data_IF_636701553753
#
_entry.id   IF_636701553753
#
_cell.length_a   1.000
_cell.length_b   1.000
_cell.length_c   1.000
_cell.angle_alpha   90.00
_cell.angle_beta   90.00
_cell.angle_gamma   90.00
#
_symmetry.space_group_name_H-M   'P 1'
#
loop_
_entity.id
_entity.type
_entity.pdbx_description
1 polymer ?
#
# COMPACT_ATOMS: atom_id res chain seq x y z
N UNK A 1 -13.32 21.10 16.57
CA UNK A 1 -13.07 19.64 17.12
C UNK A 1 -13.16 18.24 16.13
N UNK A 2 -14.11 18.10 16.23
CA UNK A 2 -14.39 16.87 15.06
C UNK A 2 -13.96 16.82 14.14
N UNK A 3 -14.22 18.34 13.12
CA UNK A 3 -13.97 18.70 11.69
C UNK A 3 -12.58 18.63 11.46
N UNK A 4 -12.04 19.14 12.19
CA UNK A 4 -10.60 19.30 12.48
C UNK A 4 -9.79 17.83 12.39
N UNK A 5 -9.96 16.56 12.91
CA UNK A 5 -9.52 15.56 13.09
C UNK A 5 -9.97 14.78 12.15
N UNK A 6 -11.55 14.82 11.42
CA UNK A 6 -11.79 14.43 10.21
C UNK A 6 -10.64 14.99 9.09
N UNK A 7 -10.09 16.07 9.09
CA UNK A 7 -9.37 16.88 7.93
C UNK A 7 -8.03 16.65 8.14
N UNK A 8 -7.77 16.28 9.47
CA UNK A 8 -5.98 15.61 9.73
C UNK A 8 -5.81 14.31 9.38
N UNK A 9 -7.00 13.64 9.51
CA UNK A 9 -6.99 11.70 9.38
C UNK A 9 -6.86 11.82 7.66
N UNK A 10 -7.51 12.53 6.76
CA UNK A 10 -7.37 12.58 5.09
C UNK A 10 -6.11 12.90 4.70
N UNK A 11 -5.47 13.83 6.29
CA UNK A 11 -3.59 13.91 5.21
C UNK A 11 -3.15 12.60 5.77
N UNK A 12 -3.29 11.87 6.17
CA UNK A 12 -2.92 10.71 6.92
C UNK A 12 -2.37 9.58 5.78
N UNK A 13 -3.72 9.38 4.76
CA UNK A 13 -4.24 8.11 4.56
C UNK A 13 -3.59 7.77 3.22
N UNK A 14 -2.65 6.74 3.34
CA UNK A 14 -1.67 5.88 1.95
C UNK A 14 -2.97 5.97 0.76
N UNK A 15 -1.98 6.70 0.07
CA UNK A 15 -2.51 5.98 -1.29
C UNK A 15 -1.91 4.87 -2.17
N UNK A 16 -3.15 4.14 -2.93
CA UNK A 16 -2.25 3.03 -3.73
C UNK A 16 -3.31 3.03 -5.13
N UNK A 17 -2.69 1.99 -5.78
CA UNK A 17 -3.03 1.89 -7.52
C UNK A 17 -4.30 1.24 -6.81
N UNK A 18 -5.39 0.67 -7.25
CA UNK A 18 -7.04 0.44 -7.23
C UNK A 18 -7.22 0.06 -9.06
N UNK A 19 -7.35 -1.25 -8.98
CA UNK A 19 -8.22 -1.77 -10.24
C UNK A 19 -8.46 -3.37 -10.10
N UNK A 20 -9.33 -3.80 -10.38
CA UNK A 20 -10.08 -5.08 -10.96
C UNK A 20 -9.53 -5.87 -11.76
N UNK A 21 -8.90 -7.35 -11.47
CA UNK A 21 -9.04 -7.76 -12.72
C UNK A 21 -8.30 -7.32 -14.52
N UNK A 22 -7.29 -6.48 -13.80
CA UNK A 22 -6.54 -5.24 -14.85
C UNK A 22 -5.78 -6.58 -15.92
N UNK A 23 -5.62 -6.63 -17.49
CA UNK A 23 -5.01 -7.39 -17.92
C UNK A 23 -4.00 -6.71 -18.07
N UNK A 24 -4.07 -4.97 -18.21
CA UNK A 24 -2.86 -4.34 -18.41
C UNK A 24 -2.54 -3.61 -16.84
N UNK A 25 -1.43 -2.81 -16.91
CA UNK A 25 -0.78 -1.90 -16.19
C UNK A 25 -1.63 -0.71 -15.49
N UNK A 26 -2.15 -1.32 -14.06
CA UNK A 26 -2.89 0.05 -13.39
C UNK A 26 -2.32 0.94 -13.46
N UNK A 27 -3.18 2.51 -13.79
CA UNK A 27 -3.06 3.36 -12.91
C UNK A 27 -3.68 4.52 -12.07
N UNK A 28 -4.64 3.88 -12.35
CA UNK A 28 -5.92 4.34 -11.27
C UNK A 28 -5.34 4.36 -9.47
N UNK A 29 -4.83 5.51 -9.17
CA UNK A 29 -5.18 5.75 -8.24
C UNK A 29 -5.82 5.82 -6.57
N UNK A 30 -5.76 5.74 -5.65
CA UNK A 30 -6.82 5.65 -4.59
C UNK A 30 -6.67 5.90 -3.57
N UNK A 31 -7.41 6.52 -3.04
CA UNK A 31 -7.10 7.00 -0.96
C UNK A 31 -7.54 5.75 -0.78
N UNK A 32 -6.59 5.14 0.38
CA UNK A 32 -7.48 3.48 1.36
C UNK A 32 -8.34 4.19 2.47
N UNK A 33 -8.74 3.52 2.70
CA UNK A 33 -9.69 3.69 3.87
C UNK A 33 -8.51 4.09 5.06
N UNK A 34 -8.97 4.51 6.49
CA UNK A 34 -8.00 4.99 7.69
C UNK A 34 -7.96 3.74 8.09
N UNK A 35 -8.52 2.46 7.89
CA UNK A 35 -8.23 1.23 8.67
C UNK A 35 -7.13 -0.14 7.63
N UNK A 36 -6.75 0.64 6.45
CA UNK A 36 -6.19 -0.18 5.78
C UNK A 36 -4.57 0.72 5.33
N UNK A 37 -3.16 0.19 5.66
CA UNK A 37 -2.44 0.45 5.92
C UNK A 37 -1.22 -0.01 4.95
N UNK A 38 -1.57 -1.07 3.87
CA UNK A 38 -1.28 -1.73 3.19
C UNK A 38 -1.76 -1.60 1.64
N UNK A 39 -1.02 -1.95 0.92
CA UNK A 39 -1.13 -1.51 -0.93
C UNK A 39 -0.95 -3.28 -1.34
N UNK A 40 -2.33 -3.85 -1.74
CA UNK A 40 -2.02 -5.13 -2.08
C UNK A 40 -1.93 -5.09 -3.85
N UNK A 41 -1.29 -6.01 -4.69
CA UNK A 41 -1.12 -6.52 -5.77
C UNK A 41 -0.97 -8.02 -5.75
N UNK A 42 -2.29 -8.54 -6.40
CA UNK A 42 -2.97 -9.80 -6.60
C UNK A 42 -2.31 -10.21 -8.04
N UNK A 43 -2.22 -11.34 -8.26
CA UNK A 43 -2.00 -11.82 -9.72
C UNK A 43 -2.20 -13.17 -9.77
N UNK A 44 -3.41 -13.62 -10.46
CA UNK A 44 -4.04 -14.90 -11.07
C UNK A 44 -3.98 -14.90 -12.66
N UNK A 45 -2.98 -15.71 -13.02
CA UNK A 45 -3.14 -16.05 -14.16
C UNK A 45 -2.29 -14.55 -15.56
N UNK A 46 -2.81 -14.31 -16.09
CA UNK A 46 -2.86 -13.09 -16.67
C UNK A 46 -3.05 -11.89 -16.10
N UNK A 47 -4.17 -11.79 -15.05
CA UNK A 47 -4.89 -10.74 -14.47
C UNK A 47 -4.03 -10.33 -13.49
N UNK A 48 -4.52 -9.32 -13.11
CA UNK A 48 -3.94 -7.92 -12.19
C UNK A 48 -4.76 -7.14 -11.31
N UNK A 49 -4.97 -7.90 -10.18
CA UNK A 49 -6.24 -6.43 -9.36
C UNK A 49 -5.24 -6.27 -8.22
N UNK A 50 -5.09 -5.23 -8.16
CA UNK A 50 -4.39 -3.61 -7.32
C UNK A 50 -5.65 -3.06 -6.62
N UNK A 51 -5.20 -3.52 -4.82
CA UNK A 51 -5.89 -2.71 -4.14
C UNK A 51 -5.21 -1.88 -2.49
N UNK A 52 -6.17 -0.92 -2.11
CA UNK A 52 -6.21 -1.18 -0.56
C UNK A 52 -6.00 -2.10 0.41
N UNK A 53 -5.10 -2.45 1.45
CA UNK A 53 -5.51 -3.39 2.46
C UNK A 53 -5.20 -3.27 3.56
N UNK A 54 -5.44 -4.27 4.52
CA UNK A 54 -4.54 -4.21 5.92
C UNK A 54 -3.45 -5.26 5.76
N UNK A 55 -2.45 -4.87 6.74
CA UNK A 55 -0.99 -5.19 7.05
C UNK A 55 -1.40 -6.84 7.90
N UNK A 56 -2.70 -6.67 8.92
CA UNK A 56 -2.63 -7.98 9.71
C UNK A 56 -3.47 -9.06 8.59
N UNK A 57 -4.34 -8.45 7.66
CA UNK A 57 -4.69 -9.58 7.01
C UNK A 57 -3.99 -9.85 4.86
N UNK A 58 -2.48 -9.16 5.25
CA UNK A 58 -1.79 -9.54 3.96
C UNK A 58 -1.34 -11.12 4.61
N UNK A 59 -2.26 -11.91 4.01
CA UNK A 59 -1.48 -13.70 4.54
C UNK A 59 -2.08 -14.42 3.23
N UNK A 60 -1.31 -15.77 2.75
CA UNK A 60 -2.27 -15.93 1.64
C UNK A 60 -3.56 -16.70 2.09
N UNK A 61 -4.05 -17.36 3.34
CA UNK A 61 -5.33 -17.48 3.77
C UNK A 61 -6.40 -16.83 3.93
N UNK A 62 -5.89 -15.45 4.09
CA UNK A 62 -6.73 -14.01 4.66
C UNK A 62 -6.89 -13.80 2.79
N UNK A 63 -6.54 -13.74 2.24
CA UNK A 63 -6.70 -13.31 0.77
C UNK A 63 -7.30 -14.57 0.23
N UNK A 64 -7.13 -15.63 0.08
CA UNK A 64 -7.33 -16.92 -0.48
C UNK A 64 -8.80 -16.77 -0.41
N UNK A 65 -9.40 -16.89 0.88
CA UNK A 65 -10.35 -16.52 1.29
C UNK A 65 -11.37 -15.10 0.61
N UNK A 66 -10.85 -14.09 1.26
CA UNK A 66 -11.35 -12.63 0.76
C UNK A 66 -11.55 -12.76 -0.98
N UNK A 67 -10.99 -13.17 -1.88
CA UNK A 67 -11.21 -13.29 -3.00
C UNK A 67 -11.53 -15.11 -4.11
N UNK A 68 -11.68 -15.73 -2.61
CA UNK A 68 -12.20 -16.54 -3.16
C UNK A 68 -10.79 -17.79 -4.11
N UNK A 69 -9.84 -17.55 -4.19
CA UNK A 69 -8.82 -18.02 -5.56
C UNK A 69 -7.80 -19.03 -4.59
N UNK A 70 -7.82 -20.40 -5.22
CA UNK A 70 -6.69 -21.03 -5.02
C UNK A 70 -5.12 -21.23 -5.29
N UNK A 71 -4.61 -20.09 -6.52
CA UNK A 71 -3.15 -20.25 -7.03
C UNK A 71 -3.18 -19.05 -7.13
N UNK A 72 -2.79 -18.11 -6.64
CA UNK A 72 -2.25 -16.49 -6.90
C UNK A 72 -0.96 -16.69 -6.48
N UNK A 73 -0.34 -15.42 -6.63
CA UNK A 73 0.66 -14.35 -6.31
C UNK A 73 0.68 -12.80 -5.83
N UNK A 74 0.36 -13.04 -4.38
CA UNK A 74 0.27 -11.68 -4.03
C UNK A 74 1.90 -11.15 -3.56
N UNK A 75 1.59 -9.76 -3.36
CA UNK A 75 2.72 -8.95 -2.81
C UNK A 75 1.50 -7.36 -1.95
N UNK A 76 2.37 -7.35 -1.27
CA UNK A 76 1.83 -6.20 0.05
C UNK A 76 2.72 -5.16 0.44
N UNK A 77 2.88 -3.91 0.19
CA UNK A 77 3.97 -2.85 0.86
C UNK A 77 2.98 -1.88 1.91
N UNK A 78 4.19 -1.06 2.31
CA UNK A 78 3.66 0.00 3.04
C UNK A 78 3.94 1.55 2.70
N UNK A 79 4.02 1.52 1.78
CA UNK A 79 4.07 2.70 1.27
C UNK A 79 3.41 3.38 -0.30
N UNK A 80 2.74 4.86 -0.25
CA UNK A 80 2.23 5.43 -0.92
C UNK A 80 2.82 4.82 -2.65
N UNK A 81 1.49 4.29 -3.58
CA UNK A 81 1.61 3.57 -4.59
C UNK A 81 2.85 2.50 -5.08
N UNK A 82 3.05 1.81 -3.72
CA UNK A 82 3.76 1.00 -4.02
C UNK A 82 3.75 -0.41 -4.31
N UNK A 83 2.24 -0.58 -5.15
CA UNK A 83 1.57 -1.60 -5.91
C UNK A 83 1.70 -1.56 -6.95
N UNK A 84 2.80 -0.35 -7.63
CA UNK A 84 2.59 0.16 -9.40
C UNK A 84 2.89 -1.30 -9.86
N UNK A 85 2.16 -1.50 -11.02
CA UNK A 85 2.51 -3.02 -11.96
C UNK A 85 3.92 -3.02 -12.62
N UNK A 86 4.66 -2.61 -12.32
CA UNK A 86 6.06 -2.76 -12.85
C UNK A 86 7.02 -4.10 -12.11
N UNK A 87 6.62 -5.02 -13.28
CA UNK A 87 7.39 -6.22 -12.74
C UNK A 87 8.68 -6.04 -13.49
N UNK A 88 9.48 -5.58 -12.42
CA UNK A 88 10.82 -5.63 -12.66
C UNK A 88 11.89 -6.01 -11.33
N UNK A 89 12.31 -6.86 -11.39
CA UNK A 89 12.62 -7.56 -10.39
C UNK A 89 14.30 -6.77 -9.98
N UNK A 90 13.79 -5.84 -9.03
CA UNK A 90 14.63 -4.90 -8.62
C UNK A 90 14.83 -4.60 -6.82
N UNK A 91 15.56 -5.46 -6.81
CA UNK A 91 15.99 -5.19 -4.58
C UNK A 91 15.79 -3.77 -4.66
N UNK A 92 14.36 -3.19 -4.12
CA UNK A 92 14.49 -1.86 -4.01
C UNK A 92 14.85 -2.03 -2.32
N UNK A 93 16.46 -1.67 -2.04
CA UNK A 93 16.85 -1.07 -0.82
C UNK A 93 15.95 0.38 -0.99
N UNK A 94 15.37 -0.05 0.92
CA UNK A 94 14.16 0.66 1.05
C UNK A 94 15.50 1.93 1.19
N UNK A 95 15.43 3.35 0.95
CA UNK A 95 15.90 4.57 1.08
C UNK A 95 14.51 5.48 1.69
N UNK A 96 14.56 4.76 3.35
CA UNK A 96 14.10 5.59 3.83
C UNK A 96 14.50 6.19 4.39
N UNK A 97 14.17 7.74 3.62
CA UNK A 97 14.48 9.16 3.87
C UNK A 97 13.70 9.66 5.22
N UNK A 98 13.89 9.50 6.36
CA UNK A 98 12.98 10.02 7.50
C UNK A 98 13.84 11.45 7.18
N UNK A 99 13.11 12.68 6.53
CA UNK A 99 13.40 14.03 6.75
C UNK A 99 12.80 14.16 8.36
N UNK A 100 13.84 14.48 9.34
CA UNK A 100 13.09 14.75 10.39
C UNK A 100 13.78 16.16 10.20
N UNK A 101 12.27 16.89 10.40
CA UNK A 101 11.98 18.31 10.83
C UNK A 101 12.80 18.66 11.93
N UNK A 102 13.80 19.29 12.16
CA UNK A 102 14.74 19.54 13.67
C UNK A 102 14.00 20.84 14.10
N UNK A 103 12.94 20.22 15.36
CA UNK A 103 12.54 21.83 15.88
C UNK A 103 13.38 21.82 17.27
N UNK A 104 14.84 22.53 17.17
CA UNK A 104 15.71 23.35 18.27
C UNK A 104 16.47 22.53 19.07
N UNK A 105 17.62 22.31 19.26
CA UNK A 105 19.05 22.80 19.77
C UNK A 105 18.79 21.84 21.01
N UNK A 106 19.18 21.02 21.22
CA UNK A 106 20.19 19.81 22.53
C UNK A 106 20.03 18.23 21.97
N UNK A 107 21.46 18.17 21.41
CA UNK A 107 22.36 17.26 22.01
C UNK A 107 21.66 15.73 22.16
N UNK A 108 21.68 15.35 20.70
CA UNK A 108 22.50 13.88 20.64
C UNK A 108 21.98 12.90 19.55
N UNK A 109 22.85 12.35 18.43
CA UNK A 109 22.81 11.63 17.21
C UNK A 109 22.02 10.27 17.11
N UNK A 110 20.78 10.32 16.39
CA UNK A 110 20.72 9.00 16.01
C UNK A 110 21.49 8.69 14.96
#
# INVERSE_FOLDING_TARGET
FFSFFSFLMLLLLSQCYHCDNSPTVCRTNSTCLPTEDTCLQLKFGKLRTFSCWKSSQCSVNEIADSFFLDNFDFFCCEHDLCNESAITGVNKAAFSIASMCVVTLHLSPC
#
